data_IF_159664504868
#
_entry.id   IF_159664504868
#
_cell.length_a   1.000
_cell.length_b   1.000
_cell.length_c   1.000
_cell.angle_alpha   90.00
_cell.angle_beta   90.00
_cell.angle_gamma   90.00
#
_symmetry.space_group_name_H-M   'P 1'
#
loop_
_entity.id
_entity.type
_entity.pdbx_description
1 polymer ?
#
# COMPACT_ATOMS: atom_id res chain seq x y z
N UNK A 1 4.31 34.85 13.48
CA UNK A 1 4.35 33.24 13.79
C UNK A 1 2.88 32.70 13.77
N UNK A 2 2.52 32.13 12.91
CA UNK A 2 1.29 31.88 12.78
C UNK A 2 1.11 30.75 13.92
N UNK A 3 0.21 30.38 14.26
CA UNK A 3 -0.39 29.83 15.77
C UNK A 3 -0.51 28.36 14.66
N UNK A 4 0.12 27.38 14.94
CA UNK A 4 0.40 25.79 14.28
C UNK A 4 -1.53 25.67 14.49
N UNK A 5 -2.09 25.37 12.98
CA UNK A 5 -3.54 25.42 12.82
C UNK A 5 -3.48 23.95 13.42
N UNK A 6 -4.39 23.76 14.15
CA UNK A 6 -5.22 22.15 15.00
C UNK A 6 -6.40 21.69 13.57
N UNK A 7 -5.64 20.17 13.48
CA UNK A 7 -6.42 19.96 12.24
C UNK A 7 -7.49 19.50 12.71
N UNK A 8 -8.85 19.20 12.41
CA UNK A 8 -10.08 18.71 12.99
C UNK A 8 -9.87 17.43 12.90
N UNK A 9 -9.16 16.39 12.08
CA UNK A 9 -9.13 14.95 11.81
C UNK A 9 -7.68 14.70 10.93
N UNK A 10 -7.04 13.92 11.53
CA UNK A 10 -6.02 12.99 11.14
C UNK A 10 -6.32 12.10 11.16
N UNK A 11 -5.92 11.46 9.84
CA UNK A 11 -6.30 9.83 9.36
C UNK A 11 -4.79 9.09 9.35
N UNK A 12 -4.85 8.06 9.89
CA UNK A 12 -3.34 7.08 9.62
C UNK A 12 -3.41 6.56 8.69
N UNK A 13 -2.83 6.04 7.91
CA UNK A 13 -3.12 4.70 6.66
C UNK A 13 -3.95 5.22 5.80
N UNK A 14 -3.52 4.15 4.45
CA UNK A 14 -4.21 4.85 3.24
C UNK A 14 -5.39 3.48 2.61
N UNK A 15 -5.41 2.65 3.70
CA UNK A 15 -5.96 1.21 3.07
C UNK A 15 -7.71 2.02 2.19
N UNK A 16 -8.76 0.59 2.23
CA UNK A 16 -10.03 1.05 2.07
C UNK A 16 -10.57 2.02 3.08
N UNK A 17 -10.21 1.87 4.46
CA UNK A 17 -10.72 2.11 5.43
C UNK A 17 -10.28 3.30 5.65
N UNK A 18 -9.61 3.96 5.03
CA UNK A 18 -8.37 5.26 5.46
C UNK A 18 -9.17 5.86 4.94
N UNK A 19 -9.28 5.49 2.92
CA UNK A 19 -9.88 6.62 1.71
C UNK A 19 -11.39 6.68 2.30
N UNK A 20 -12.00 5.81 2.23
CA UNK A 20 -13.26 5.61 2.87
C UNK A 20 -13.64 6.91 3.75
N UNK A 21 -12.92 6.78 4.71
CA UNK A 21 -12.95 8.00 6.16
C UNK A 21 -12.74 9.45 5.49
N UNK A 22 -11.75 9.62 4.84
CA UNK A 22 -11.44 10.36 4.37
C UNK A 22 -12.52 10.89 3.18
N UNK A 23 -12.87 10.58 2.58
CA UNK A 23 -14.35 11.00 1.57
C UNK A 23 -15.06 11.22 2.44
N UNK A 24 -15.39 10.42 3.61
CA UNK A 24 -16.72 11.29 4.37
C UNK A 24 -16.53 12.83 4.94
N UNK A 25 -15.51 12.52 5.71
CA UNK A 25 -15.19 13.71 6.53
C UNK A 25 -14.50 14.79 5.76
N UNK A 26 -14.24 14.58 4.80
CA UNK A 26 -13.85 15.94 3.56
C UNK A 26 -15.08 16.55 3.04
N UNK A 27 -16.36 15.74 2.57
CA UNK A 27 -17.92 15.57 2.43
C UNK A 27 -18.50 16.56 3.38
N UNK A 28 -18.29 16.29 4.84
CA UNK A 28 -18.50 17.14 5.81
C UNK A 28 -18.13 18.27 6.15
N UNK A 29 -17.33 19.04 5.57
CA UNK A 29 -16.19 19.69 5.22
C UNK A 29 -15.06 20.17 6.87
N UNK A 30 -14.76 18.75 6.73
CA UNK A 30 -13.68 18.52 7.79
C UNK A 30 -12.38 19.09 7.62
N UNK A 31 -11.79 19.08 6.20
CA UNK A 31 -10.60 18.92 5.51
C UNK A 31 -9.15 17.70 5.89
N UNK A 32 -9.69 16.89 6.25
CA UNK A 32 -9.16 16.08 6.84
C UNK A 32 -7.47 15.94 6.24
N UNK A 33 -6.39 15.41 7.07
CA UNK A 33 -5.11 15.37 7.29
C UNK A 33 -5.19 13.48 6.82
N UNK A 34 -4.35 13.22 6.14
CA UNK A 34 -4.09 11.89 5.80
C UNK A 34 -2.77 11.47 5.37
N UNK A 35 -1.48 10.54 6.65
CA UNK A 35 -0.74 9.54 6.42
C UNK A 35 -1.30 8.73 5.64
N UNK A 36 -0.34 8.63 4.55
CA UNK A 36 -0.53 7.13 3.83
C UNK A 36 0.45 6.06 3.49
N UNK A 37 1.47 6.55 4.60
CA UNK A 37 2.54 5.78 4.86
C UNK A 37 3.81 5.79 3.55
N UNK A 38 5.00 5.00 4.10
CA UNK A 38 5.62 5.14 3.14
C UNK A 38 6.41 3.79 2.48
N UNK A 39 6.94 3.39 3.65
CA UNK A 39 8.25 2.29 4.03
C UNK A 39 7.50 1.58 5.22
N UNK A 40 7.44 1.85 6.24
CA UNK A 40 6.96 1.24 7.75
C UNK A 40 5.48 0.84 6.95
N UNK A 41 4.65 2.22 7.21
CA UNK A 41 3.40 2.04 6.84
C UNK A 41 2.67 0.78 5.39
N UNK A 42 3.88 0.61 4.47
CA UNK A 42 4.12 -0.17 3.18
C UNK A 42 3.58 0.79 2.43
N UNK A 43 3.20 0.58 0.92
CA UNK A 43 2.42 1.39 -0.58
C UNK A 43 1.62 1.67 0.04
N UNK A 44 1.54 3.05 -0.08
CA UNK A 44 0.19 3.96 -0.31
C UNK A 44 -0.65 2.78 -1.03
N UNK A 45 -1.95 2.89 -0.65
CA UNK A 45 -3.08 1.81 -0.61
C UNK A 45 -3.37 0.64 0.03
N UNK A 46 -2.26 0.22 0.64
CA UNK A 46 -2.12 -0.97 1.63
C UNK A 46 -2.13 -2.20 1.00
N UNK A 47 -3.16 -2.94 1.60
CA UNK A 47 -2.49 -4.86 0.87
C UNK A 47 -3.09 -4.91 0.02
N UNK A 48 -3.78 -4.05 -0.99
CA UNK A 48 -4.60 -4.17 -2.28
C UNK A 48 -3.17 -3.82 -3.54
N UNK A 49 -2.35 -2.91 -3.00
CA UNK A 49 -1.53 -2.73 -3.78
C UNK A 49 -0.48 -3.86 -4.26
N UNK A 50 -0.94 -5.06 -3.56
CA UNK A 50 0.30 -6.24 -3.56
C UNK A 50 -1.01 -7.57 -4.21
N UNK A 51 -2.33 -7.09 -4.59
CA UNK A 51 -2.70 -8.52 -5.68
C UNK A 51 -2.86 -7.51 -6.92
N UNK A 52 -3.51 -8.31 -7.65
CA UNK A 52 -3.45 -8.85 -8.98
C UNK A 52 -5.14 -7.87 -9.19
N UNK A 53 -5.93 -8.67 -8.66
CA UNK A 53 -7.67 -8.39 -9.25
C UNK A 53 -8.48 -8.87 -8.56
N UNK A 54 -9.06 -7.66 -8.49
CA UNK A 54 -10.64 -7.75 -6.95
C UNK A 54 -11.87 -8.01 -7.52
N UNK A 55 -12.57 -9.24 -7.45
CA UNK A 55 -13.60 -9.56 -7.96
C UNK A 55 -14.65 -9.38 -7.16
N UNK A 56 -14.81 -9.42 -5.68
CA UNK A 56 -15.41 -8.61 -4.44
C UNK A 56 -15.34 -7.74 -3.56
N UNK A 57 -15.41 -6.64 -4.96
CA UNK A 57 -15.71 -5.32 -4.38
C UNK A 57 -16.86 -5.09 -5.03
N UNK A 58 -18.05 -4.61 -4.62
CA UNK A 58 -19.18 -3.89 -5.36
C UNK A 58 -18.81 -2.60 -5.84
N UNK A 59 -19.79 -2.60 -7.30
CA UNK A 59 -19.59 -1.66 -8.40
C UNK A 59 -18.12 -1.71 -9.20
N UNK A 60 -17.77 -3.04 -9.21
CA UNK A 60 -16.91 -3.71 -10.39
C UNK A 60 -17.62 -5.15 -11.21
N UNK A 61 -18.48 -5.11 -11.93
CA UNK A 61 -18.60 -6.05 -12.24
C UNK A 61 -18.16 -7.14 -13.41
N UNK A 62 -16.95 -6.26 -13.92
CA UNK A 62 -15.94 -7.24 -15.11
C UNK A 62 -14.90 -7.10 -13.84
N UNK A 63 -14.81 -6.89 -12.09
CA UNK A 63 -13.36 -6.84 -11.91
C UNK A 63 -12.70 -5.72 -11.85
N UNK A 64 -11.66 -5.66 -10.97
CA UNK A 64 -10.77 -4.30 -11.11
C UNK A 64 -9.30 -4.44 -10.32
N UNK A 65 -8.13 -4.11 -11.00
CA UNK A 65 -6.87 -4.69 -9.84
C UNK A 65 -6.96 -3.80 -9.15
N UNK A 66 -6.36 -4.25 -7.95
CA UNK A 66 -6.67 -4.01 -6.39
C UNK A 66 -5.15 -2.61 -6.54
N UNK A 67 -4.08 -2.58 -7.40
CA UNK A 67 -3.54 -0.78 -7.45
C UNK A 67 -4.66 0.03 -8.09
N UNK A 68 -5.42 -0.64 -8.99
CA UNK A 68 -6.49 0.65 -10.18
C UNK A 68 -7.67 1.13 -8.81
N UNK A 69 -8.45 0.52 -7.67
CA UNK A 69 -9.21 0.52 -6.87
C UNK A 69 -8.26 1.58 -5.72
N UNK A 70 -7.45 1.57 -5.73
CA UNK A 70 -6.57 2.48 -4.49
C UNK A 70 -6.52 3.36 -5.39
N UNK A 71 -5.88 3.30 -6.57
CA UNK A 71 -6.16 4.74 -7.13
C UNK A 71 -7.60 5.71 -7.35
N UNK A 72 -8.62 4.78 -7.53
CA UNK A 72 -9.44 5.30 -7.70
C UNK A 72 -10.23 6.04 -6.41
N UNK A 73 -9.73 5.55 -5.28
CA UNK A 73 -10.73 6.18 -4.37
C UNK A 73 -9.72 6.80 -3.30
N UNK A 74 -8.43 6.91 -3.42
CA UNK A 74 -7.14 8.20 -3.35
C UNK A 74 -8.27 9.46 -4.29
N UNK A 75 -8.02 9.16 -5.80
CA UNK A 75 -8.28 10.19 -6.42
C UNK A 75 -10.19 10.77 -5.93
N UNK A 76 -10.82 10.00 -5.11
CA UNK A 76 -12.06 10.43 -4.71
C UNK A 76 -11.61 11.34 -3.50
N UNK A 77 -10.73 10.56 -2.59
CA UNK A 77 -10.78 11.74 -1.22
C UNK A 77 -10.43 13.07 -1.72
N UNK A 78 -9.10 13.41 -2.40
CA UNK A 78 -8.54 14.02 -2.50
C UNK A 78 -9.44 15.38 -3.42
N UNK A 79 -10.27 14.84 -4.42
CA UNK A 79 -11.77 15.43 -4.80
C UNK A 79 -11.92 16.10 -4.03
N UNK A 80 -12.32 15.61 -3.01
CA UNK A 80 -13.24 16.74 -1.88
C UNK A 80 -12.62 17.05 -1.02
N UNK A 81 -11.05 17.13 -1.32
CA UNK A 81 -10.42 18.41 -0.39
C UNK A 81 -9.07 17.59 0.99
N UNK A 82 -9.60 16.81 0.87
CA UNK A 82 -8.22 15.44 1.39
C UNK A 82 -7.22 15.89 1.41
N UNK A 83 -6.43 16.19 2.23
CA UNK A 83 -4.96 16.28 2.59
C UNK A 83 -4.09 14.97 2.31
N UNK A 84 -3.30 14.70 1.73
CA UNK A 84 -2.50 13.46 1.65
C UNK A 84 -1.27 13.46 1.28
N UNK A 85 -0.60 12.86 2.74
CA UNK A 85 1.12 12.70 2.84
C UNK A 85 1.47 11.47 2.80
N UNK A 86 2.34 11.01 1.66
CA UNK A 86 2.90 10.22 1.38
C UNK A 86 4.01 9.88 2.41
N UNK A 87 3.77 9.73 4.01
CA UNK A 87 4.77 9.85 5.00
C UNK A 87 4.24 8.75 5.98
N UNK A 88 5.27 8.35 6.44
CA UNK A 88 5.50 7.62 7.92
C UNK A 88 5.09 8.32 9.07
N UNK A 89 3.82 8.03 9.84
CA UNK A 89 3.39 8.10 11.25
C UNK A 89 4.95 7.36 12.24
N UNK A 90 5.33 8.16 12.62
CA UNK A 90 6.74 7.59 13.83
C UNK A 90 6.00 7.71 14.92
N UNK A 91 4.97 8.84 15.28
CA UNK A 91 4.95 8.97 16.64
C UNK A 91 3.63 9.52 16.79
N UNK A 92 2.62 8.92 17.82
CA UNK A 92 1.56 9.52 18.10
C UNK A 92 1.49 9.70 19.81
N UNK A 93 0.53 10.79 20.36
CA UNK A 93 0.31 10.87 21.66
C UNK A 93 -0.77 11.10 21.90
N UNK A 94 -1.75 10.26 22.48
CA UNK A 94 -3.38 10.41 23.02
C UNK A 94 -3.68 10.40 24.40
N UNK A 95 -2.27 10.87 24.90
CA UNK A 95 -2.45 11.34 26.54
C UNK A 95 -3.05 12.82 26.64
N UNK A 96 -3.11 13.29 26.10
CA UNK A 96 -3.27 15.17 25.91
C UNK A 96 -4.39 15.15 24.71
N UNK A 97 -4.96 16.69 24.61
CA UNK A 97 -6.00 17.41 23.66
C UNK A 97 -5.08 18.55 23.45
N UNK A 98 -5.22 19.22 21.86
CA UNK A 98 -4.94 18.16 21.30
C UNK A 98 -3.95 17.10 20.87
N UNK A 99 -4.15 15.73 19.81
CA UNK A 99 -3.75 14.96 20.05
C UNK A 99 -2.64 15.40 19.09
N UNK A 100 -0.87 14.54 19.34
CA UNK A 100 0.07 14.76 18.38
C UNK A 100 0.47 13.66 17.51
N UNK A 101 0.53 13.85 16.35
CA UNK A 101 0.96 12.79 15.08
C UNK A 101 1.93 13.50 14.41
N UNK A 102 3.17 12.92 14.54
CA UNK A 102 4.71 12.85 13.99
C UNK A 102 4.91 11.98 13.14
N UNK A 103 5.39 12.85 11.67
CA UNK A 103 6.30 11.92 10.97
C UNK A 103 7.65 12.28 10.90
N UNK A 104 8.77 11.98 9.99
CA UNK A 104 9.80 12.61 9.79
C UNK A 104 9.97 14.41 9.12
N UNK A 105 8.80 14.54 8.62
CA UNK A 105 8.75 15.93 8.36
C UNK A 105 7.89 17.07 8.79
N UNK A 106 7.07 16.45 9.90
CA UNK A 106 5.86 17.29 10.11
C UNK A 106 5.63 16.57 11.05
N UNK A 107 5.38 17.43 12.38
CA UNK A 107 4.24 17.67 13.41
C UNK A 107 3.10 18.17 13.25
N UNK A 108 1.64 16.88 13.37
CA UNK A 108 0.26 18.25 13.68
C UNK A 108 -0.46 17.83 14.86
N UNK A 109 -1.13 18.66 15.19
CA UNK A 109 -1.94 18.48 16.11
C UNK A 109 -3.17 18.28 15.69
N UNK A 110 -4.31 17.61 16.42
CA UNK A 110 -5.37 16.92 15.97
C UNK A 110 -6.72 16.83 16.85
N UNK A 111 -7.92 17.07 16.16
CA UNK A 111 -8.99 17.25 17.71
C UNK A 111 -9.16 15.95 17.52
N UNK A 112 -9.11 14.76 16.59
CA UNK A 112 -9.62 13.51 16.63
C UNK A 112 -8.39 13.14 15.56
N UNK A 113 -8.77 11.56 15.84
CA UNK A 113 -7.79 10.50 15.08
C UNK A 113 -8.80 9.43 14.96
N UNK A 114 -8.52 8.94 13.19
CA UNK A 114 -9.18 7.83 12.61
C UNK A 114 -7.59 6.61 12.39
N UNK A 115 -7.28 5.61 13.15
CA UNK A 115 -6.80 4.66 13.07
C UNK A 115 -6.85 3.93 11.80
N UNK A 116 -6.04 3.79 10.56
CA UNK A 116 -6.57 2.97 9.56
C UNK A 116 -5.28 1.63 8.68
N UNK A 117 -4.61 1.53 10.22
CA UNK A 117 -2.99 1.40 9.72
C UNK A 117 -2.90 -0.10 9.12
N UNK A 118 -4.34 -1.17 9.53
CA UNK A 118 -4.87 -2.66 8.85
C UNK A 118 -3.98 -3.40 9.40
N UNK A 119 -3.50 -4.41 9.20
CA UNK A 119 -2.75 -5.38 9.11
C UNK A 119 -2.07 -6.15 8.45
N UNK A 120 -1.13 -6.99 8.54
CA UNK A 120 0.03 -7.74 7.57
C UNK A 120 -0.33 -8.91 7.49
N UNK A 121 -0.23 -9.76 6.64
CA UNK A 121 -0.66 -11.19 6.31
C UNK A 121 0.59 -12.04 7.17
N UNK A 122 0.65 -12.64 8.01
CA UNK A 122 2.27 -13.50 8.58
C UNK A 122 2.91 -14.81 7.46
N UNK A 123 4.32 -14.05 7.13
CA UNK A 123 4.10 -14.89 5.65
C UNK A 123 5.61 -15.96 6.23
N UNK A 124 5.66 -17.18 5.63
CA UNK A 124 7.23 -17.82 6.55
C UNK A 124 8.54 -17.04 5.97
N UNK A 125 8.41 -16.51 4.84
CA UNK A 125 9.60 -16.07 4.55
C UNK A 125 10.52 -16.88 3.73
N UNK A 126 9.67 -17.81 2.56
CA UNK A 126 10.63 -19.33 2.14
C UNK A 126 11.37 -18.66 1.47
N UNK A 127 12.64 -19.63 0.69
CA UNK A 127 13.55 -19.00 -0.47
C UNK A 127 13.37 -18.25 -1.31
N UNK A 128 12.09 -19.07 -2.06
CA UNK A 128 11.49 -18.58 -3.61
C UNK A 128 10.05 -17.71 -3.27
N UNK A 129 10.11 -17.16 -1.85
CA UNK A 129 8.54 -16.95 -2.07
C UNK A 129 8.66 -15.87 -2.36
N UNK A 130 9.84 -14.45 -2.21
CA UNK A 130 9.34 -13.39 -3.17
C UNK A 130 8.63 -13.17 -4.70
N UNK A 131 9.64 -14.71 -5.24
CA UNK A 131 9.60 -14.98 -6.82
C UNK A 131 7.98 -15.24 -6.93
N UNK A 132 7.36 -16.07 -6.47
CA UNK A 132 6.31 -16.93 -6.43
C UNK A 132 5.03 -16.27 -6.12
N UNK A 133 5.24 -15.07 -4.63
CA UNK A 133 4.40 -14.23 -4.51
C UNK A 133 3.07 -13.50 -5.73
N UNK A 134 1.59 -13.68 -5.40
CA UNK A 134 1.15 -13.40 -6.66
C UNK A 134 1.47 -14.01 -7.57
N UNK A 135 2.23 -14.93 -7.80
CA UNK A 135 2.09 -16.48 -8.80
C UNK A 135 1.99 -17.46 -8.77
N UNK A 136 0.98 -17.70 -8.01
CA UNK A 136 1.12 -18.77 -6.96
C UNK A 136 0.72 -18.82 -5.58
N UNK A 137 1.40 -18.04 -4.45
CA UNK A 137 1.09 -17.62 -3.25
C UNK A 137 0.32 -16.85 -3.01
N UNK A 138 -0.38 -17.19 -2.15
CA UNK A 138 -1.61 -15.76 -1.54
C UNK A 138 -1.30 -16.24 0.00
N UNK A 139 -2.01 -15.42 0.25
CA UNK A 139 -2.43 -15.23 1.84
C UNK A 139 -4.13 -14.57 2.49
N UNK A 140 -4.67 -14.65 1.22
CA UNK A 140 -5.96 -14.81 1.10
C UNK A 140 -6.62 -15.80 0.32
N UNK A 141 -6.95 -17.29 0.80
CA UNK A 141 -8.07 -18.20 0.03
C UNK A 141 -9.32 -17.47 -0.40
N UNK A 142 -9.70 -16.48 0.44
CA UNK A 142 -11.45 -16.23 0.08
C UNK A 142 -11.30 -14.92 -1.28
N UNK A 143 -10.14 -14.35 -1.27
CA UNK A 143 -9.69 -13.37 -1.96
C UNK A 143 -9.09 -13.81 -3.70
N UNK A 144 -8.28 -14.54 -3.85
CA UNK A 144 -8.22 -15.32 -4.71
C UNK A 144 -8.21 -16.65 -5.30
N UNK A 145 -9.11 -17.41 -4.40
CA UNK A 145 -9.12 -18.73 -4.73
C UNK A 145 -10.06 -19.29 -5.93
N UNK A 146 -10.71 -18.50 -6.45
CA UNK A 146 -11.74 -18.48 -7.34
C UNK A 146 -11.25 -18.01 -8.64
N UNK A 147 -9.83 -17.40 -8.61
CA UNK A 147 -8.97 -16.89 -10.22
C UNK A 147 -8.80 -18.09 -11.14
N UNK A 148 -8.96 -17.88 -12.10
CA UNK A 148 -8.68 -18.98 -13.30
C UNK A 148 -8.12 -19.63 -13.56
N UNK A 149 -6.70 -19.52 -12.70
CA UNK A 149 -5.61 -20.03 -12.23
C UNK A 149 -5.91 -21.26 -11.45
N UNK A 150 -6.56 -21.45 -10.04
CA UNK A 150 -6.39 -22.13 -8.83
C UNK A 150 -8.10 -23.14 -9.68
N UNK A 151 -8.54 -22.93 -10.71
CA UNK A 151 -9.78 -23.92 -10.66
C UNK A 151 -9.58 -25.29 -11.53
N UNK A 152 -9.75 -25.93 -10.69
CA UNK A 152 -9.35 -27.54 -10.87
C UNK A 152 -8.06 -27.66 -10.51
N UNK A 153 -6.99 -27.12 -10.08
CA UNK A 153 -5.95 -27.44 -9.89
C UNK A 153 -5.67 -28.24 -8.41
N UNK A 154 -4.66 -28.48 -8.15
CA UNK A 154 -3.97 -29.17 -6.68
C UNK A 154 -3.70 -27.78 -5.96
N UNK A 155 -4.29 -27.33 -4.13
CA UNK A 155 -3.55 -26.30 -3.74
C UNK A 155 -3.20 -26.72 -2.00
N UNK A 156 -2.34 -25.70 -1.67
CA UNK A 156 -1.87 -25.84 -0.33
C UNK A 156 -2.26 -24.63 0.38
N UNK A 157 -2.88 -25.08 1.85
CA UNK A 157 -3.01 -24.16 2.59
C UNK A 157 -2.42 -24.58 3.64
N UNK A 158 -1.30 -23.51 4.41
CA UNK A 158 -0.23 -23.78 5.53
C UNK A 158 -1.14 -23.18 6.62
N UNK A 159 -1.30 -23.77 7.69
CA UNK A 159 -1.86 -23.69 8.76
C UNK A 159 -2.50 -25.12 9.56
N UNK A 160 -3.25 -24.32 11.21
CA UNK A 160 -3.84 -25.36 11.50
C UNK A 160 -4.63 -24.40 12.48
N UNK A 161 -5.03 -23.62 12.84
CA UNK A 161 -6.00 -22.70 13.17
C UNK A 161 -7.57 -22.77 12.63
N UNK A 162 -8.17 -22.43 13.06
CA UNK A 162 -9.89 -22.14 12.66
C UNK A 162 -9.33 -21.63 11.05
N UNK A 163 -9.25 -20.14 10.85
CA UNK A 163 -8.96 -20.00 9.58
C UNK A 163 -8.06 -20.61 8.45
N UNK A 164 -7.33 -21.89 9.09
CA UNK A 164 -6.91 -22.98 8.16
C UNK A 164 -7.90 -23.61 7.64
N UNK A 165 -8.29 -24.48 8.44
CA UNK A 165 -9.68 -25.51 7.93
C UNK A 165 -10.68 -24.44 7.16
N UNK A 166 -11.10 -23.35 7.53
CA UNK A 166 -11.62 -22.90 6.83
C UNK A 166 -11.76 -22.38 5.60
N UNK A 167 -10.57 -22.06 5.55
CA UNK A 167 -9.70 -21.56 4.14
C UNK A 167 -9.45 -22.67 3.31
N UNK A 168 -9.36 -23.83 3.72
CA UNK A 168 -8.89 -25.23 3.39
C UNK A 168 -10.32 -25.67 2.33
N UNK A 169 -11.59 -25.79 3.58
CA UNK A 169 -12.82 -26.08 2.86
C UNK A 169 -13.43 -24.98 1.86
N UNK A 170 -13.29 -24.04 1.98
CA UNK A 170 -13.60 -22.71 0.72
C UNK A 170 -13.03 -23.16 -0.80
N UNK A 171 -11.77 -23.49 -0.64
CA UNK A 171 -10.49 -24.00 -1.44
C UNK A 171 -11.57 -25.42 -2.62
N UNK A 172 -12.11 -26.31 -1.59
CA UNK A 172 -12.81 -27.23 -2.17
C UNK A 172 -13.87 -26.75 -3.29
N UNK A 173 -14.32 -25.80 -3.17
CA UNK A 173 -15.41 -25.09 -4.00
C UNK A 173 -14.78 -24.66 -5.66
N UNK A 174 -12.87 -24.89 -5.40
CA UNK A 174 -12.62 -24.39 -6.82
C UNK A 174 -11.24 -25.44 -7.60
N UNK A 175 -10.45 -25.42 -6.24
CA UNK A 175 -9.73 -26.80 -6.63
C UNK A 175 -10.26 -28.16 -6.75
N UNK A 176 -9.49 -29.55 -7.41
CA UNK A 176 -9.34 -30.54 -7.38
C UNK A 176 -9.33 -31.41 -6.54
N UNK A 177 -8.35 -30.34 -5.90
CA UNK A 177 -7.81 -31.37 -4.25
C UNK A 177 -7.01 -30.30 -3.54
N UNK A 178 -7.67 -30.09 -2.09
CA UNK A 178 -6.38 -29.55 -1.31
C UNK A 178 -5.79 -30.05 -0.18
N UNK A 179 -4.21 -29.67 -0.14
CA UNK A 179 -3.42 -30.03 0.87
C UNK A 179 -3.56 -28.98 2.23
N UNK A 180 -3.75 -29.63 2.88
CA UNK A 180 -3.61 -28.55 4.42
C UNK A 180 -2.58 -29.19 5.11
N UNK A 181 -1.30 -28.24 5.54
CA UNK A 181 -0.11 -29.02 5.76
C UNK A 181 -0.38 -28.08 7.32
N UNK A 182 0.15 -29.25 7.89
CA UNK A 182 0.17 -28.70 9.36
C UNK A 182 1.46 -29.21 9.99
N UNK A 183 1.82 -28.22 10.89
CA UNK A 183 3.23 -28.17 11.53
C UNK A 183 3.57 -29.06 12.93
N UNK A 184 2.19 -29.65 13.23
CA UNK A 184 1.99 -30.33 14.42
C UNK A 184 1.65 -31.63 13.97
N UNK A 185 1.14 -32.65 15.00
CA UNK A 185 0.38 -34.20 15.54
C UNK A 185 -1.14 -33.71 15.24
N UNK A 186 -1.77 -32.41 15.55
CA UNK A 186 -2.92 -32.19 15.71
C UNK A 186 -3.12 -30.53 15.12
N UNK A 187 -4.40 -29.96 15.05
CA UNK A 187 -4.95 -28.66 15.00
C UNK A 187 -5.47 -28.25 15.63
N UNK A 188 -5.23 -26.37 16.03
CA UNK A 188 -5.60 -26.11 16.81
C UNK A 188 -7.25 -25.15 16.90
N UNK A 189 -7.76 -25.63 15.37
CA UNK A 189 -9.10 -25.34 14.83
C UNK A 189 -9.88 -25.81 16.17
N UNK A 190 -11.17 -25.21 16.45
CA UNK A 190 -12.21 -26.09 16.90
C UNK A 190 -12.68 -27.25 16.84
N UNK A 191 -13.07 -28.62 17.14
CA UNK A 191 -13.36 -29.33 16.81
C UNK A 191 -14.47 -29.71 15.49
N UNK A 192 -15.59 -28.91 15.19
CA UNK A 192 -16.63 -29.02 14.51
C UNK A 192 -15.59 -28.65 13.85
N UNK A 193 -14.96 -27.32 13.38
CA UNK A 193 -14.02 -27.11 11.90
C UNK A 193 -12.96 -28.65 11.70
N UNK A 194 -12.38 -29.43 12.94
CA UNK A 194 -11.67 -30.41 12.87
C UNK A 194 -12.74 -31.29 11.89
N UNK A 195 -13.32 -31.49 11.98
CA UNK A 195 -14.32 -32.25 11.70
C UNK A 195 -14.73 -32.38 10.30
N UNK A 196 -15.47 -30.94 10.03
CA UNK A 196 -15.66 -30.71 8.65
C UNK A 196 -14.22 -31.21 7.89
N UNK A 197 -13.02 -30.57 8.16
CA UNK A 197 -11.71 -31.11 6.90
C UNK A 197 -11.77 -32.62 7.17
N UNK A 198 -11.69 -33.18 8.11
CA UNK A 198 -11.34 -34.48 8.21
C UNK A 198 -12.25 -35.20 7.34
N UNK A 199 -13.99 -34.77 7.14
CA UNK A 199 -14.75 -35.49 6.41
C UNK A 199 -14.48 -35.06 5.43
N UNK A 200 -14.07 -34.05 4.74
CA UNK A 200 -14.57 -33.29 3.28
C UNK A 200 -13.51 -34.28 2.12
N UNK A 201 -13.59 -35.13 1.20
CA UNK A 201 -12.92 -35.92 0.54
C UNK A 201 -11.73 -35.12 -0.30
N UNK A 202 -12.02 -33.93 -0.92
CA UNK A 202 -11.06 -33.42 -1.29
C UNK A 202 -9.78 -32.67 -0.34
N UNK A 203 -9.79 -32.75 0.99
CA UNK A 203 -9.05 -32.65 2.03
C UNK A 203 -8.18 -33.47 2.14
N UNK A 204 -6.86 -33.71 2.07
CA UNK A 204 -5.91 -34.14 2.57
C UNK A 204 -5.34 -33.49 3.73
N UNK A 205 -4.98 -33.97 5.20
CA UNK A 205 -4.54 -33.61 6.05
C UNK A 205 -2.63 -34.25 6.05
N UNK A 206 -1.67 -32.92 6.00
CA UNK A 206 -0.49 -33.26 6.06
C UNK A 206 -0.21 -32.96 7.56
N UNK A 207 -0.15 -33.72 8.42
CA UNK A 207 0.27 -33.87 9.76
C UNK A 207 1.99 -33.70 9.71
N UNK A 208 2.45 -32.97 10.91
CA UNK A 208 4.09 -32.82 11.06
C UNK A 208 5.00 -32.31 9.69
N UNK A 209 3.65 -31.82 9.12
CA UNK A 209 4.07 -31.48 7.62
C UNK A 209 4.95 -29.64 7.88
N UNK A 210 5.87 -29.34 7.51
CA UNK A 210 5.93 -27.69 7.26
C UNK A 210 6.33 -27.15 5.64
N UNK A 211 6.20 -26.23 5.00
CA UNK A 211 7.01 -25.79 3.68
C UNK A 211 8.08 -25.48 4.11
N UNK A 212 9.44 -25.74 3.78
CA UNK A 212 10.54 -25.39 3.65
C UNK A 212 11.06 -24.62 2.48
N UNK A 213 10.36 -24.47 1.39
CA UNK A 213 10.50 -23.67 -0.04
C UNK A 213 9.48 -24.18 -1.64
N UNK A 214 9.01 -23.29 -2.15
CA UNK A 214 8.22 -23.40 -3.56
C UNK A 214 9.49 -23.63 -4.98
N UNK A 215 8.96 -24.18 -5.55
CA UNK A 215 9.04 -24.90 -7.00
C UNK A 215 8.59 -24.18 -7.89
N UNK A 216 9.02 -23.75 -9.07
CA UNK A 216 7.98 -23.43 -10.04
C UNK A 216 8.77 -23.52 -11.54
N UNK A 217 7.52 -23.27 -12.66
CA UNK A 217 8.46 -22.82 -14.02
C UNK A 217 7.88 -21.40 -14.74
N UNK A 218 8.49 -20.61 -15.51
CA UNK A 218 8.02 -19.60 -15.98
C UNK A 218 7.58 -18.46 -15.24
N UNK A 219 8.07 -18.59 -13.95
CA UNK A 219 7.82 -17.78 -13.05
C UNK A 219 6.16 -18.13 -12.54
N UNK A 220 5.77 -19.00 -12.40
CA UNK A 220 4.46 -19.81 -12.12
C UNK A 220 4.96 -20.87 -11.00
N UNK A 221 4.27 -20.92 -9.79
CA UNK A 221 4.56 -22.03 -8.73
C UNK A 221 3.97 -23.12 -9.61
N UNK A 222 4.27 -24.45 -9.44
CA UNK A 222 3.66 -25.59 -9.38
C UNK A 222 4.00 -26.77 -8.41
N UNK A 223 4.52 -26.41 -7.24
CA UNK A 223 4.61 -26.95 -6.30
C UNK A 223 4.87 -26.59 -4.74
N UNK A 224 4.71 -27.07 -3.73
CA UNK A 224 5.67 -27.08 -2.64
C UNK A 224 6.46 -28.05 -1.98
N UNK A 225 7.71 -27.56 -1.47
CA UNK A 225 8.73 -28.48 -0.67
C UNK A 225 8.49 -28.63 0.45
N UNK A 226 8.03 -29.52 1.14
CA UNK A 226 7.37 -30.16 2.48
C UNK A 226 8.41 -30.83 3.44
N UNK A 227 8.91 -30.47 4.48
CA UNK A 227 9.58 -31.48 5.22
C UNK A 227 8.51 -31.94 6.68
N UNK A 228 8.56 -33.08 6.90
CA UNK A 228 8.31 -33.56 7.88
C UNK A 228 9.18 -33.60 8.77
N UNK A 229 8.91 -33.05 9.83
CA UNK A 229 9.28 -31.77 11.25
C UNK A 229 9.37 -33.54 11.94
N UNK A 230 9.28 -34.65 11.79
CA UNK A 230 9.75 -35.49 13.22
C UNK A 230 10.99 -35.98 12.20
N UNK A 231 11.24 -36.65 11.13
CA UNK A 231 11.97 -37.41 10.40
C UNK A 231 13.36 -36.47 10.06
N UNK A 232 12.79 -35.27 9.49
CA UNK A 232 13.49 -34.37 8.71
C UNK A 232 13.87 -34.46 7.19
N UNK A 233 12.63 -35.49 6.71
CA UNK A 233 12.81 -36.15 5.15
C UNK A 233 11.69 -34.41 4.48
N UNK A 234 12.53 -34.61 3.54
CA UNK A 234 11.93 -33.67 2.34
C UNK A 234 10.86 -34.20 1.23
N UNK A 235 10.10 -33.75 0.70
CA UNK A 235 9.66 -34.60 -0.36
C UNK A 235 8.81 -33.44 -0.96
N UNK A 236 8.34 -33.33 -2.47
CA UNK A 236 8.02 -32.30 -3.52
C UNK A 236 6.58 -32.71 -3.34
N UNK A 237 5.71 -31.60 -3.30
CA UNK A 237 4.27 -32.09 -3.48
C UNK A 237 3.63 -30.59 -4.39
N UNK A 238 3.00 -31.69 -5.63
CA UNK A 238 2.04 -30.75 -6.56
C UNK A 238 1.24 -29.89 -6.10
N UNK A 239 0.84 -28.68 -6.04
CA UNK A 239 0.20 -27.74 -6.60
C UNK A 239 0.66 -26.90 -6.76
N UNK A 240 -0.21 -25.94 -7.60
CA UNK A 240 -0.43 -24.48 -8.65
C UNK A 240 -0.78 -23.50 -7.68
N UNK A 241 -1.31 -23.52 -6.52
CA UNK A 241 -1.35 -22.40 -5.47
C UNK A 241 -1.34 -22.96 -3.66
N UNK A 242 -0.70 -21.97 -3.09
CA UNK A 242 0.07 -22.24 -1.81
C UNK A 242 -0.64 -20.65 -1.09
N UNK A 243 -1.24 -20.94 -0.47
CA UNK A 243 -2.28 -20.12 0.96
C UNK A 243 -1.91 -19.98 2.40
N UNK A 244 -1.30 -18.77 2.75
CA UNK A 244 -1.01 -18.59 4.37
C UNK A 244 -2.34 -18.77 4.85
N UNK A 245 -2.85 -19.33 6.00
CA UNK A 245 -3.35 -18.97 6.56
C UNK A 245 -3.18 -19.14 8.12
N UNK A 246 -1.70 -18.66 8.46
CA UNK A 246 -1.08 -18.91 9.54
C UNK A 246 -1.21 -17.38 10.42
N UNK A 247 -2.20 -16.78 9.54
CA UNK A 247 -3.11 -15.28 11.04
C UNK A 247 -2.22 -13.56 10.30
N UNK A 248 -2.65 -12.75 10.66
CA UNK A 248 -2.17 -11.55 10.62
C UNK A 248 -1.14 -11.16 11.88
N UNK A 249 -0.73 -9.43 11.60
CA UNK A 249 0.11 -9.08 12.82
C UNK A 249 -0.71 -7.55 12.54
N UNK A 250 -1.78 -7.18 13.21
CA UNK A 250 -2.30 -5.69 13.56
C UNK A 250 -0.89 -4.50 13.57
N UNK A 251 -1.66 -3.60 12.31
CA UNK A 251 -0.23 -2.52 12.61
C UNK A 251 -0.25 -1.68 13.64
N UNK A 252 -0.42 -1.92 15.10
CA UNK A 252 -0.64 -1.22 16.36
C UNK A 252 0.41 -0.94 16.80
N UNK A 253 1.75 -1.04 16.44
CA UNK A 253 3.35 -0.75 17.27
C UNK A 253 2.83 0.52 17.97
N UNK A 254 2.67 1.55 17.68
CA UNK A 254 2.78 3.15 17.94
C UNK A 254 1.64 3.20 18.96
N UNK A 255 0.92 2.40 19.24
CA UNK A 255 -0.34 2.67 20.08
C UNK A 255 -0.48 1.52 21.07
N UNK A 256 0.56 0.97 21.42
CA UNK A 256 0.88 0.00 22.48
C UNK A 256 1.20 0.90 23.63
N UNK A 257 0.30 0.70 24.50
CA UNK A 257 0.13 1.38 26.50
C UNK A 257 -0.83 2.57 26.22
N UNK A 258 -1.07 3.02 25.14
CA UNK A 258 -2.36 4.33 24.49
C UNK A 258 -3.59 3.78 24.45
N UNK A 259 -3.67 2.61 23.67
CA UNK A 259 -5.06 1.80 23.53
C UNK A 259 -5.27 0.50 24.21
N UNK A 260 -6.65 0.23 24.41
CA UNK A 260 -6.57 -1.04 24.79
C UNK A 260 -6.55 -2.24 23.29
N UNK A 261 -5.42 -3.19 23.56
CA UNK A 261 -5.62 -3.75 22.50
C UNK A 261 -5.71 -5.66 23.22
N UNK A 262 -6.37 -6.25 22.04
CA UNK A 262 -6.57 -7.65 22.53
C UNK A 262 -5.26 -8.22 22.64
N UNK A 263 -5.18 -9.65 22.87
CA UNK A 263 -3.88 -10.74 23.24
C UNK A 263 -2.98 -10.81 21.79
N UNK A 264 -3.67 -10.86 20.46
CA UNK A 264 -2.75 -10.62 19.14
C UNK A 264 -2.05 -9.30 19.21
N UNK A 265 -2.95 -8.20 19.76
CA UNK A 265 -2.75 -6.50 19.38
C UNK A 265 -3.88 -5.88 18.38
N UNK A 266 -4.89 -6.41 18.12
CA UNK A 266 -5.48 -5.92 17.40
C UNK A 266 -6.30 -4.83 18.26
N UNK A 267 -6.71 -3.30 17.97
CA UNK A 267 -7.07 -2.35 18.65
C UNK A 267 -8.98 -3.08 18.90
N UNK A 268 -8.91 -2.92 20.39
CA UNK A 268 -10.67 -3.61 21.19
C UNK A 268 -11.78 -2.25 20.42
N UNK A 269 -12.14 -1.88 20.02
CA UNK A 269 -13.48 -1.19 19.80
C UNK A 269 -14.71 -1.63 20.45
N UNK A 270 -15.46 -0.83 21.06
CA UNK A 270 -16.83 -0.82 21.85
C UNK A 270 -17.47 -1.49 21.16
N UNK A 271 -18.67 -2.68 21.73
CA UNK A 271 -19.51 -3.19 20.98
C UNK A 271 -20.29 -2.13 19.76
N UNK A 272 -20.36 -3.28 18.86
CA UNK A 272 -21.14 -2.65 17.46
C UNK A 272 -20.60 -1.17 17.18
N UNK A 273 -19.22 -0.73 16.96
CA UNK A 273 -19.06 0.51 16.96
C UNK A 273 -17.19 0.11 16.54
N UNK A 274 -16.87 1.73 15.86
CA UNK A 274 -15.25 1.49 15.51
C UNK A 274 -14.68 2.60 16.87
N UNK A 275 -15.36 3.12 17.55
CA UNK A 275 -14.96 3.93 19.02
C UNK A 275 -14.03 2.99 19.51
N UNK A 276 -12.66 3.69 20.23
CA UNK A 276 -11.30 2.94 20.85
C UNK A 276 -11.86 3.07 22.63
N UNK A 277 -10.50 2.94 23.43
CA UNK A 277 -11.05 3.37 24.44
C UNK A 277 -10.56 4.90 24.65
N UNK A 278 -9.97 5.22 23.99
CA UNK A 278 -9.66 6.37 24.10
C UNK A 278 -10.88 7.67 23.02
N UNK A 279 -11.74 8.79 23.74
CA UNK A 279 -12.92 9.09 23.02
C UNK A 279 -12.25 10.39 21.73
N UNK A 280 -12.70 10.41 20.66
CA UNK A 280 -12.01 10.97 20.11
C UNK A 280 -11.03 10.26 19.14
N UNK A 281 -10.84 9.29 19.62
CA UNK A 281 -10.22 8.11 18.53
C UNK A 281 -10.77 6.81 18.09
N UNK A 282 -10.85 6.81 17.21
CA UNK A 282 -11.26 5.94 16.41
C UNK A 282 -10.58 4.73 15.55
N UNK A 283 -10.74 3.80 15.33
CA UNK A 283 -9.73 2.59 14.84
C UNK A 283 -10.84 1.63 13.26
N UNK A 284 -10.50 1.58 12.47
CA UNK A 284 -11.27 0.95 11.37
C UNK A 284 -10.42 0.41 10.13
N UNK A 285 -11.22 -0.76 9.74
CA UNK A 285 -10.28 -1.93 8.72
C UNK A 285 -9.82 -2.84 9.97
N UNK A 286 -8.80 -3.70 9.46
CA UNK A 286 -8.07 -5.03 9.54
C UNK A 286 -7.58 -4.44 10.60
N UNK A 287 -7.35 -3.45 11.45
CA UNK A 287 -6.75 -2.89 12.29
C UNK A 287 -7.41 -3.39 14.00
N UNK A 288 -8.24 -3.44 13.63
CA UNK A 288 -9.38 -3.77 14.65
C UNK A 288 -10.41 -4.98 14.32
N UNK A 289 -10.21 -5.31 13.21
CA UNK A 289 -11.27 -6.34 12.30
C UNK A 289 -9.99 -7.37 12.23
N UNK A 290 -10.20 -8.39 12.99
CA UNK A 290 -9.55 -10.12 12.96
C UNK A 290 -10.67 -11.30 11.79
N UNK A 291 -11.91 -10.66 12.01
CA UNK A 291 -12.86 -11.54 11.84
C UNK A 291 -12.88 -11.58 9.78
N UNK A 292 -13.55 -10.67 9.59
CA UNK A 292 -13.84 -10.33 8.37
C UNK A 292 -12.66 -9.87 7.54
N UNK A 293 -11.64 -9.13 7.44
CA UNK A 293 -10.52 -8.74 6.74
C UNK A 293 -10.61 -8.55 5.38
N UNK A 294 -11.63 -7.86 4.62
CA UNK A 294 -12.23 -7.81 3.59
C UNK A 294 -12.31 -6.27 3.14
N UNK A 295 -12.17 -6.01 2.14
CA UNK A 295 -11.67 -4.47 1.45
C UNK A 295 -12.60 -3.71 1.83
N UNK A 296 -14.55 -4.18 1.11
CA UNK A 296 -15.33 -3.94 1.38
C UNK A 296 -15.95 -3.51 3.16
N UNK A 297 -15.67 -4.50 3.88
CA UNK A 297 -16.08 -3.87 5.23
C UNK A 297 -14.99 -3.07 5.85
N UNK A 298 -14.29 -3.07 5.38
CA UNK A 298 -12.49 -2.07 5.54
C UNK A 298 -13.74 -0.90 5.43
N UNK A 299 -13.70 -0.68 4.25
CA UNK A 299 -14.45 0.76 3.23
C UNK A 299 -15.28 1.20 4.71
N UNK A 300 -16.97 -0.03 4.85
CA UNK A 300 -17.58 -0.25 6.24
C UNK A 300 -17.77 0.71 7.24
N UNK A 301 -16.62 0.26 7.48
CA UNK A 301 -15.66 0.90 8.99
C UNK A 301 -15.22 2.19 9.40
N UNK A 302 -14.22 2.47 8.08
CA UNK A 302 -13.91 3.61 7.52
C UNK A 302 -15.16 4.78 7.44
N UNK A 303 -16.28 4.48 6.79
CA UNK A 303 -17.69 5.62 6.99
C UNK A 303 -17.77 5.55 8.45
N UNK A 304 -18.02 4.40 9.17
CA UNK A 304 -18.57 4.59 10.40
C UNK A 304 -17.15 5.50 11.55
N UNK A 305 -16.09 5.26 11.22
CA UNK A 305 -15.19 6.28 11.84
C UNK A 305 -15.70 7.97 11.92
N UNK A 306 -15.54 7.93 10.10
CA UNK A 306 -15.31 9.46 9.69
C UNK A 306 -17.18 9.89 10.48
N UNK A 307 -17.96 9.55 10.36
CA UNK A 307 -18.78 10.13 11.31
C UNK A 307 -19.52 9.55 12.68
N UNK A 308 -18.75 8.95 13.31
CA UNK A 308 -18.43 9.19 14.77
C UNK A 308 -17.53 10.24 15.01
N UNK A 309 -16.38 10.59 14.42
CA UNK A 309 -15.84 11.80 14.52
C UNK A 309 -16.55 12.66 14.10
N UNK A 310 -16.95 13.37 13.23
CA UNK A 310 -17.78 13.86 12.73
C UNK A 310 -18.96 14.63 14.04
N UNK A 311 -19.57 13.65 14.41
CA UNK A 311 -20.21 13.75 15.43
C UNK A 311 -19.64 14.36 16.82
N UNK A 312 -18.78 13.76 17.18
CA UNK A 312 -18.06 14.05 18.43
C UNK A 312 -17.11 15.60 18.09
N UNK A 313 -16.68 15.69 16.79
CA UNK A 313 -16.24 16.96 16.91
C UNK A 313 -17.18 17.86 16.74
N UNK A 314 -18.57 17.91 16.01
CA UNK A 314 -19.51 18.38 16.22
C UNK A 314 -20.25 18.96 17.97
N UNK A 315 -20.46 17.77 18.23
CA UNK A 315 -21.02 18.11 19.74
C UNK A 315 -20.10 18.47 20.72
N UNK A 316 -18.54 18.87 20.14
CA UNK A 316 -17.68 19.22 21.32
C UNK A 316 -17.31 20.42 20.69
N UNK A 317 -17.87 21.20 19.96
CA UNK A 317 -17.48 22.56 19.50
C UNK A 317 -16.42 22.86 18.93
N UNK A 318 -15.24 21.78 17.81
CA UNK A 318 -14.20 21.51 17.67
C UNK A 318 -14.01 21.70 16.03
N UNK A 319 -15.18 22.09 15.76
CA UNK A 319 -14.99 21.62 13.89
C UNK A 319 -14.70 23.29 13.47
N UNK A 320 -13.66 23.29 12.97
CA UNK A 320 -13.35 24.35 12.15
C UNK A 320 -13.77 24.31 10.68
N UNK A 321 -14.63 24.76 9.83
CA UNK A 321 -15.53 24.66 8.73
C UNK A 321 -14.35 25.38 7.70
N UNK A 322 -14.17 23.89 6.72
CA UNK A 322 -13.73 24.35 5.70
C UNK A 322 -14.66 24.72 4.43
N UNK A 323 -14.99 25.41 3.81
CA UNK A 323 -15.57 25.63 2.72
C UNK A 323 -14.36 25.41 1.48
N UNK A 324 -14.86 24.37 0.39
CA UNK A 324 -14.44 24.28 -1.21
C UNK A 324 -14.57 25.83 -2.00
N UNK A 325 -13.40 25.75 -2.49
CA UNK A 325 -13.67 27.34 -2.88
C UNK A 325 -14.18 26.71 -4.84
N UNK A 326 -15.28 27.52 -4.92
CA UNK A 326 -15.95 27.31 -6.51
C UNK A 326 -15.81 26.88 -7.62
N UNK A 327 -14.63 26.11 -7.70
CA UNK A 327 -14.05 25.47 -8.67
C UNK A 327 -13.61 24.46 -9.36
N UNK A 328 -13.79 23.47 -7.95
CA UNK A 328 -13.40 21.84 -8.40
C UNK A 328 -14.71 21.16 -9.14
N UNK A 329 -15.69 21.95 -9.15
CA UNK A 329 -16.60 20.86 -9.71
C UNK A 329 -16.88 21.00 -11.44
N UNK A 330 -15.69 21.87 -11.62
CA UNK A 330 -15.62 21.90 -13.68
C UNK A 330 -13.92 20.91 -14.20
N UNK A 331 -13.34 20.35 -13.11
CA UNK A 331 -11.59 19.76 -13.78
C UNK A 331 -11.83 18.50 -14.07
N UNK A 332 -13.02 17.61 -13.69
CA UNK A 332 -12.98 16.60 -14.28
C UNK A 332 -14.40 15.57 -15.17
N UNK A 333 -14.80 16.48 -15.83
CA UNK A 333 -15.46 15.66 -16.84
C UNK A 333 -14.48 15.97 -18.57
N UNK A 334 -12.90 16.04 -18.30
CA UNK A 334 -12.16 15.35 -18.88
C UNK A 334 -11.42 14.53 -18.39
N UNK A 335 -11.80 13.17 -18.59
CA UNK A 335 -11.11 11.90 -18.79
C UNK A 335 -9.78 12.21 -19.63
N UNK A 336 -8.35 12.65 -18.35
CA UNK A 336 -7.56 12.57 -18.78
C UNK A 336 -6.87 11.05 -19.76
N UNK A 337 -7.77 11.17 -21.22
CA UNK A 337 -6.67 10.39 -21.62
C UNK A 337 -5.64 10.96 -21.04
N UNK A 338 -4.80 9.68 -20.98
CA UNK A 338 -3.38 9.80 -20.62
C UNK A 338 -3.02 9.99 -21.89
N UNK A 339 -2.66 11.44 -22.64
CA UNK A 339 -1.97 11.84 -23.42
C UNK A 339 -0.66 11.58 -23.41
N UNK A 340 0.38 10.38 -23.60
CA UNK A 340 1.63 10.15 -23.72
C UNK A 340 2.17 11.60 -23.75
N UNK A 341 2.54 11.91 -23.04
CA UNK A 341 3.39 13.47 -22.95
C UNK A 341 4.76 13.23 -23.89
N UNK A 342 4.65 13.66 -25.04
CA UNK A 342 5.57 13.42 -25.92
C UNK A 342 6.91 13.99 -25.75
N UNK A 343 8.01 13.28 -26.39
CA UNK A 343 9.36 13.61 -25.56
C UNK A 343 9.67 15.16 -26.79
N UNK A 344 10.38 15.57 -25.92
CA UNK A 344 10.64 16.82 -26.22
C UNK A 344 11.78 16.90 -27.50
N UNK A 345 11.43 17.78 -28.83
CA UNK A 345 12.04 17.78 -30.01
C UNK A 345 12.47 18.96 -30.22
N UNK A 346 12.99 19.20 -31.28
CA UNK A 346 13.81 21.16 -31.75
C UNK A 346 12.98 22.22 -31.36
N UNK A 347 11.90 21.91 -31.87
CA UNK A 347 10.79 22.54 -31.44
C UNK A 347 9.92 23.08 -30.44
N UNK A 348 9.87 21.91 -28.99
CA UNK A 348 9.23 21.60 -28.22
C UNK A 348 10.15 21.92 -26.80
N UNK A 349 11.56 21.99 -27.00
CA UNK A 349 12.12 22.12 -26.05
C UNK A 349 13.00 23.71 -26.00
N UNK A 350 12.55 24.24 -24.92
CA UNK A 350 13.35 25.25 -24.06
C UNK A 350 13.63 24.92 -22.61
N UNK A 351 15.28 25.20 -23.18
CA UNK A 351 16.10 25.38 -21.72
C UNK A 351 16.05 26.35 -20.42
N UNK A 352 15.18 26.86 -20.27
CA UNK A 352 14.54 27.89 -18.93
C UNK A 352 13.84 27.30 -18.42
N UNK A 353 12.67 26.05 -19.09
CA UNK A 353 11.66 25.73 -18.14
C UNK A 353 12.40 24.86 -17.22
N UNK A 354 11.58 24.15 -16.44
CA UNK A 354 12.65 23.22 -15.06
C UNK A 354 11.90 21.45 -15.50
N UNK A 355 11.04 21.68 -16.26
CA UNK A 355 9.93 20.23 -16.67
C UNK A 355 9.86 19.34 -18.17
N UNK A 356 11.09 18.17 -18.19
CA UNK A 356 11.61 18.30 -19.59
C UNK A 356 10.89 16.29 -19.66
N UNK A 357 10.77 16.26 -21.15
CA UNK A 357 10.89 15.13 -21.35
C UNK A 357 11.51 14.37 -22.64
N UNK A 358 12.29 13.15 -21.97
CA UNK A 358 12.73 11.98 -23.44
C UNK A 358 14.67 12.48 -23.22
N UNK A 359 15.55 11.43 -24.54
CA UNK A 359 16.73 11.82 -24.81
C UNK A 359 17.10 12.97 -25.37
N UNK A 360 16.28 13.77 -26.04
CA UNK A 360 16.58 15.09 -26.57
C UNK A 360 17.04 15.65 -25.47
N UNK A 361 15.80 16.28 -25.01
CA UNK A 361 16.19 17.43 -23.62
C UNK A 361 17.46 17.02 -22.72
N UNK A 362 17.50 15.46 -22.07
CA UNK A 362 19.00 15.41 -21.55
C UNK A 362 20.33 15.50 -22.41
N UNK A 363 19.92 15.04 -23.89
CA UNK A 363 21.57 15.59 -24.37
C UNK A 363 22.14 17.02 -24.53
N UNK A 364 20.80 17.76 -24.87
CA UNK A 364 20.80 19.18 -24.76
C UNK A 364 21.04 19.92 -23.42
N UNK A 365 21.08 19.19 -22.10
CA UNK A 365 20.46 20.34 -20.98
C UNK A 365 22.19 19.57 -20.43
N UNK A 366 22.39 18.59 -20.89
CA UNK A 366 23.91 17.90 -19.93
C UNK A 366 25.10 18.81 -20.86
N UNK A 367 25.08 19.46 -22.37
CA UNK A 367 26.05 20.12 -22.85
C UNK A 367 25.63 21.45 -22.39
N UNK A 368 24.85 22.67 -22.37
CA UNK A 368 24.13 23.70 -22.67
C UNK A 368 23.76 24.41 -21.34
N UNK A 369 23.56 23.90 -20.22
CA UNK A 369 23.16 23.89 -18.95
C UNK A 369 24.02 23.99 -17.54
N UNK A 370 23.77 24.88 -17.01
CA UNK A 370 25.12 24.36 -15.71
C UNK A 370 23.96 24.20 -14.69
N UNK A 371 22.55 24.44 -14.47
CA UNK A 371 21.69 23.50 -13.41
C UNK A 371 21.49 22.17 -12.70
N UNK A 372 21.45 21.96 -11.92
CA UNK A 372 21.52 20.87 -11.51
C UNK A 372 20.54 19.78 -12.33
N UNK A 373 20.52 19.09 -13.21
CA UNK A 373 20.09 17.53 -13.98
C UNK A 373 19.35 16.56 -12.90
N UNK A 374 18.08 16.42 -12.65
CA UNK A 374 17.17 15.72 -12.75
C UNK A 374 16.82 14.59 -13.04
N UNK A 375 17.26 13.17 -13.44
CA UNK A 375 16.68 12.49 -14.53
C UNK A 375 16.03 11.38 -13.95
N UNK A 376 14.88 11.35 -14.07
CA UNK A 376 13.63 10.06 -13.73
C UNK A 376 13.66 8.46 -14.71
N UNK A 377 14.38 7.59 -14.76
CA UNK A 377 14.40 6.87 -15.53
C UNK A 377 12.65 5.86 -15.18
N UNK A 378 11.97 5.80 -15.99
CA UNK A 378 10.45 4.71 -15.64
C UNK A 378 10.25 4.24 -17.01
N UNK A 379 9.51 3.21 -16.66
CA UNK A 379 9.02 2.05 -17.54
C UNK A 379 7.08 2.23 -17.53
N UNK A 380 6.51 2.24 -18.87
CA UNK A 380 4.96 1.84 -18.99
C UNK A 380 4.20 0.56 -17.88
N UNK A 381 3.65 1.08 -17.13
CA UNK A 381 3.15 -0.13 -15.97
C UNK A 381 4.26 -0.55 -14.91
N UNK A 382 5.04 0.47 -14.66
CA UNK A 382 5.75 0.63 -13.44
C UNK A 382 4.89 1.15 -12.19
N UNK A 383 4.54 0.16 -11.22
CA UNK A 383 3.56 0.47 -9.94
C UNK A 383 4.47 1.44 -8.83
N UNK A 384 5.76 1.31 -8.78
CA UNK A 384 6.56 1.88 -8.02
C UNK A 384 6.69 3.36 -8.90
N UNK A 385 6.65 3.40 -10.07
CA UNK A 385 7.47 4.55 -10.23
C UNK A 385 5.93 5.83 -10.70
N UNK A 386 4.46 4.89 -10.19
CA UNK A 386 3.39 5.64 -10.14
C UNK A 386 3.50 6.60 -8.81
N UNK A 387 3.84 5.70 -7.64
CA UNK A 387 3.68 6.15 -6.47
C UNK A 387 4.53 7.08 -6.18
N UNK A 388 6.08 7.54 -6.59
CA UNK A 388 7.43 8.02 -7.21
C UNK A 388 6.55 9.22 -7.42
N UNK A 389 6.11 9.43 -8.10
CA UNK A 389 5.70 10.71 -9.26
C UNK A 389 5.05 11.85 -8.52
N UNK A 390 4.19 11.82 -7.64
CA UNK A 390 3.73 12.73 -6.86
C UNK A 390 4.72 13.37 -6.24
N UNK A 391 5.54 12.58 -5.06
CA UNK A 391 6.47 13.03 -4.44
C UNK A 391 7.76 13.48 -5.01
N UNK A 392 8.08 13.22 -6.51
CA UNK A 392 9.03 14.00 -7.25
C UNK A 392 8.15 15.37 -7.89
N UNK A 393 7.04 15.31 -7.95
CA UNK A 393 6.25 16.49 -8.42
C UNK A 393 6.54 17.60 -7.49
N UNK A 394 6.24 17.46 -6.26
CA UNK A 394 6.40 18.21 -5.36
C UNK A 394 7.38 18.84 -4.78
N UNK A 395 8.61 18.05 -5.26
CA UNK A 395 9.92 18.68 -5.58
C UNK A 395 10.46 19.36 -6.60
N UNK A 396 10.16 18.80 -7.54
CA UNK A 396 10.29 19.77 -8.81
C UNK A 396 9.83 21.21 -8.38
N UNK A 397 8.39 21.26 -7.76
CA UNK A 397 7.14 22.34 -8.09
C UNK A 397 8.22 23.28 -6.80
N UNK A 398 8.70 22.99 -5.67
CA UNK A 398 9.87 23.24 -4.30
C UNK A 398 11.33 24.20 -5.42
N UNK A 399 11.80 22.82 -6.25
CA UNK A 399 12.68 23.85 -7.07
C UNK A 399 12.84 24.17 -8.06
N UNK A 400 11.80 24.82 -8.70
CA UNK A 400 11.26 25.61 -10.03
C UNK A 400 12.24 26.31 -10.15
N UNK A 401 12.91 26.52 -11.53
CA UNK A 401 13.84 27.28 -12.32
C UNK A 401 15.46 27.43 -11.65
N UNK A 402 15.14 26.44 -10.57
CA UNK A 402 16.58 26.13 -9.84
C UNK A 402 17.52 24.51 -10.68
N UNK A 403 16.88 23.72 -10.46
CA UNK A 403 16.74 22.26 -11.48
C UNK A 403 16.64 21.77 -12.26
N UNK A 404 16.96 21.32 -13.42
CA UNK A 404 16.43 20.59 -14.30
C UNK A 404 15.85 19.37 -13.94
N UNK A 405 14.27 19.23 -14.70
CA UNK A 405 14.07 17.38 -14.26
C UNK A 405 13.24 16.86 -15.91
N UNK A 406 14.20 15.32 -15.95
CA UNK A 406 13.69 14.79 -17.29
C UNK A 406 13.19 13.52 -16.92
N UNK A 407 12.26 13.26 -17.26
CA UNK A 407 11.58 12.01 -17.41
C UNK A 407 11.91 10.93 -18.56
N UNK A 408 12.55 9.79 -18.19
CA UNK A 408 12.93 9.03 -19.30
C UNK A 408 11.95 7.94 -19.37
N UNK A 409 11.37 7.35 -20.74
CA UNK A 409 10.88 6.74 -21.07
C UNK A 409 12.03 5.08 -21.36
N UNK A 410 12.31 4.10 -20.51
CA UNK A 410 13.40 3.02 -20.74
C UNK A 410 13.16 2.39 -22.19
N UNK A 411 11.60 2.03 -21.88
CA UNK A 411 10.82 0.98 -23.01
C UNK A 411 10.92 1.83 -24.79
N UNK A 412 10.72 2.85 -24.07
CA UNK A 412 10.94 4.18 -25.63
C UNK A 412 12.25 4.65 -25.86
N UNK A 413 13.43 4.51 -24.87
CA UNK A 413 14.63 5.18 -25.23
C UNK A 413 15.23 3.81 -24.72
N UNK A 414 15.76 2.34 -24.87
CA UNK A 414 16.88 1.61 -24.16
C UNK A 414 18.00 1.42 -24.13
N UNK A 415 18.56 2.38 -25.59
CA UNK A 415 19.59 3.30 -25.55
C UNK A 415 20.15 3.88 -24.20
N UNK A 416 19.52 4.70 -23.53
CA UNK A 416 19.10 6.22 -22.85
C UNK A 416 20.10 5.44 -21.73
N UNK A 417 18.59 4.20 -21.58
CA UNK A 417 18.91 3.86 -19.79
C UNK A 417 20.30 3.06 -20.06
N UNK A 418 20.60 1.86 -20.97
CA UNK A 418 21.49 1.00 -21.02
C UNK A 418 23.14 2.29 -20.81
N UNK A 419 23.13 3.12 -21.40
CA UNK A 419 24.30 4.29 -21.30
C UNK A 419 24.31 4.94 -20.06
N UNK A 420 23.37 4.70 -19.35
CA UNK A 420 23.22 5.18 -17.98
C UNK A 420 23.45 4.36 -16.86
N UNK A 421 23.72 2.70 -17.58
CA UNK A 421 23.51 2.09 -16.20
C UNK A 421 22.43 1.52 -15.36
N UNK A 422 21.28 1.96 -16.21
CA UNK A 422 19.95 1.88 -15.43
C UNK A 422 19.46 -0.14 -15.67
N UNK A 423 19.52 -0.41 -14.00
CA UNK A 423 19.35 -2.02 -14.49
C UNK A 423 17.93 -2.16 -13.57
N UNK A 424 17.11 -1.19 -13.38
CA UNK A 424 15.80 -0.92 -13.03
C UNK A 424 14.76 0.04 -12.59
N UNK A 425 13.89 0.18 -12.16
CA UNK A 425 12.98 1.53 -12.34
C UNK A 425 11.42 1.45 -10.92
N UNK A 426 11.97 2.57 -10.67
CA UNK A 426 11.91 3.77 -10.75
C UNK A 426 13.33 3.87 -10.51
N UNK A 427 14.33 4.83 -11.48
CA UNK A 427 15.91 5.16 -10.87
C UNK A 427 15.85 6.76 -11.07
N UNK A 428 16.14 7.66 -10.19
CA UNK A 428 16.54 8.94 -10.26
C UNK A 428 18.42 8.93 -10.65
N UNK A 429 18.89 9.74 -11.16
CA UNK A 429 20.25 10.26 -11.25
C UNK A 429 20.37 11.65 -11.18
N UNK A 430 21.43 12.08 -10.82
CA UNK A 430 21.82 13.40 -10.65
C UNK A 430 22.94 13.94 -11.64
N UNK A 431 22.70 14.98 -12.40
CA UNK A 431 23.83 15.29 -12.80
C UNK A 431 23.95 16.96 -12.78
N UNK A 432 25.51 17.33 -12.91
CA UNK A 432 26.19 18.42 -12.83
C UNK A 432 27.36 18.23 -13.87
N UNK A 433 27.85 19.62 -14.24
CA UNK A 433 29.06 19.83 -15.17
C UNK A 433 29.51 18.56 -15.85
N UNK A 434 28.59 17.69 -16.55
CA UNK A 434 28.68 16.40 -17.18
C UNK A 434 29.31 15.56 -16.74
N UNK A 435 29.25 15.55 -15.32
CA UNK A 435 29.53 14.26 -13.95
C UNK A 435 28.04 14.04 -13.59
N UNK A 436 28.17 12.53 -13.19
CA UNK A 436 27.13 12.23 -12.56
C UNK A 436 27.22 12.35 -11.19
N UNK A 437 26.23 12.83 -10.52
CA UNK A 437 26.97 12.91 -8.62
C UNK A 437 26.21 12.01 -8.10
N UNK A 438 25.25 11.17 -8.23
CA UNK A 438 24.63 10.17 -7.31
C UNK A 438 23.64 9.74 -8.14
N UNK A 439 22.83 8.46 -7.63
CA UNK A 439 22.05 7.66 -7.84
C UNK A 439 20.92 7.17 -7.04
N UNK A 440 19.65 7.08 -6.91
CA UNK A 440 18.87 6.48 -6.37
C UNK A 440 18.02 5.57 -6.90
N UNK A 441 17.90 4.67 -6.45
CA UNK A 441 17.18 3.49 -7.18
C UNK A 441 16.19 3.38 -5.89
N UNK A 442 14.85 2.66 -6.58
CA UNK A 442 13.50 2.27 -5.78
C UNK A 442 12.62 3.88 -5.55
N UNK A 443 11.82 3.58 -4.64
CA UNK A 443 11.04 5.02 -4.10
C UNK A 443 12.31 5.50 -2.89
N UNK A 444 12.49 6.61 -3.13
CA UNK A 444 13.20 7.52 -1.78
C UNK A 444 12.55 8.52 -1.31
N UNK A 445 12.28 8.80 0.02
CA UNK A 445 11.41 9.58 0.89
C UNK A 445 12.13 11.13 -0.14
N UNK A 446 10.74 12.11 0.37
CA UNK A 446 10.73 13.78 0.03
C UNK A 446 12.31 13.81 0.30
N UNK A 447 12.37 13.59 1.77
CA UNK A 447 13.86 14.04 2.39
C UNK A 447 15.34 13.77 1.84
N UNK A 448 15.36 12.79 0.79
CA UNK A 448 16.55 11.96 0.65
C UNK A 448 17.02 12.93 -0.48
N UNK A 449 15.08 12.99 -1.22
CA UNK A 449 15.76 13.46 -2.64
C UNK A 449 16.56 14.97 -2.65
N UNK A 450 15.24 15.68 -1.57
CA UNK A 450 15.98 17.48 -0.93
C UNK A 450 17.24 17.59 -0.38
N UNK A 451 17.74 16.60 0.21
CA UNK A 451 19.15 16.46 1.03
C UNK A 451 20.07 16.48 -0.19
N UNK A 452 19.89 15.43 -1.38
CA UNK A 452 20.86 15.16 -2.84
C UNK A 452 20.84 16.57 -3.62
N UNK A 453 19.65 17.58 -3.72
CA UNK A 453 19.94 18.79 -4.23
C UNK A 453 20.28 19.61 -3.46
N UNK A 454 20.24 19.76 -2.46
CA UNK A 454 20.98 20.69 -1.34
C UNK A 454 22.18 20.51 -1.45
N UNK A 455 22.58 19.26 -1.86
CA UNK A 455 24.18 19.34 -1.50
C UNK A 455 24.94 19.91 -2.72
N UNK A 456 24.57 20.03 -4.05
CA UNK A 456 24.97 20.24 -5.09
C UNK A 456 24.17 21.42 -5.72
N UNK A 457 23.49 22.43 -4.98
CA UNK A 457 23.04 23.69 -4.90
C UNK A 457 24.05 24.34 -4.70
N UNK A 458 24.42 25.44 -5.06
CA UNK A 458 25.24 26.87 -4.24
C UNK A 458 24.16 27.13 -2.94
N UNK A 459 25.41 27.63 -2.17
CA UNK A 459 24.74 27.97 -0.83
C UNK A 459 24.30 29.20 -1.03
N UNK A 460 22.97 29.46 -0.72
CA UNK A 460 22.35 30.33 -0.97
C UNK A 460 22.77 31.30 0.46
N UNK A 461 23.34 32.46 -0.34
CA UNK A 461 24.10 33.67 0.34
C UNK A 461 22.68 34.47 1.31
#
# INVERSE_FOLDING_TARGET
MSNPTIENLVIIGSGPAGYTAAIYAARANLKPLMFEGFQAGGLPGGQLMTTTEVENFPGFPEGITGPKLMERMKGQAERWGTECYTEDVTFVDLSQRPFIVRSEEREVKAHSIIIATGATAKRLRLPSEEQYWSNGISACAICDGATPMFIGEELAVVGGGDSAAEEAVYLTKYGSHVHLLVRSEQMRASKTMQDRVLNNPKITVHWNSEPVDVFGENNWMTGVKVRDTRSGEERDLEAKGMFYAIGHTPNTSLFKGQLELDSVGYIITKPDSVATSVEGVYAAGDVQDHEYRQAITAAGTGCMAALLAERWLSGSNLIQEYHQKSGSEQAVTQTTETKTATPDTVTTFNIQSTRHIGGYALRKLFHESDRLIMVKYVAPGCGPCHTLKPILDKIVDEYDGKIHFIEIDIDAEPDIAANAQVTGTPTVQFFKDRELLTQMKGIKQKSEFRKAIESYLPATV
#
